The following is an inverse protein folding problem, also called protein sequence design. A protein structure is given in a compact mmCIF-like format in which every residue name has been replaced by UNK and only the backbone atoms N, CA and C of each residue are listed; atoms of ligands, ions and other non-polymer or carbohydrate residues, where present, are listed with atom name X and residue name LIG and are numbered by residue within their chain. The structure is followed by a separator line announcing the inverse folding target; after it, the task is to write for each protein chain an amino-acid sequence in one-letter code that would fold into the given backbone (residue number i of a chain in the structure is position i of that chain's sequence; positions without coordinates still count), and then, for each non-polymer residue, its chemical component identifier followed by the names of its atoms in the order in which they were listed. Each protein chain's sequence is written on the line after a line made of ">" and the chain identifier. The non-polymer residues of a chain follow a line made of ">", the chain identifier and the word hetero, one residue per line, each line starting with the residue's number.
data_IF_959753078517
#
_entry.id   IF_959753078517
#
_cell.length_a   1.000
_cell.length_b   1.000
_cell.length_c   1.000
_cell.angle_alpha   90.00
_cell.angle_beta   90.00
_cell.angle_gamma   90.00
#
_symmetry.space_group_name_H-M   'P 1'
#
loop_
_entity.id
_entity.type
_entity.pdbx_description
1 polymer ?
#
# COMPACT_ATOMS: atom_id res chain seq x y z
N UNK A 1 2.10 26.06 -3.51
CA UNK A 1 1.95 26.62 -1.86
C UNK A 1 0.51 27.39 -2.45
N UNK A 2 0.45 28.09 -3.02
CA UNK A 2 -0.35 29.46 -3.26
C UNK A 2 -1.76 28.42 -3.91
N UNK A 3 -1.67 27.61 -4.79
CA UNK A 3 -2.91 26.86 -4.52
C UNK A 3 -3.63 25.93 -3.48
N UNK A 4 -2.34 25.29 -2.85
CA UNK A 4 -2.86 24.61 -1.45
C UNK A 4 -3.92 25.41 -0.98
N UNK A 5 -3.43 26.82 -0.64
CA UNK A 5 -4.37 27.16 0.29
C UNK A 5 -5.54 27.87 -0.24
N UNK A 6 -5.57 28.41 -2.12
CA UNK A 6 -6.92 28.77 -2.71
C UNK A 6 -7.95 27.67 -2.07
N UNK A 7 -6.86 26.29 -2.78
CA UNK A 7 -8.59 24.95 -2.20
C UNK A 7 -8.64 25.12 -0.59
N UNK A 8 -8.00 24.78 0.11
CA UNK A 8 -8.43 25.45 1.38
C UNK A 8 -9.66 26.21 1.81
N UNK A 9 -8.96 27.56 1.29
CA UNK A 9 -9.99 28.58 1.79
C UNK A 9 -11.18 28.72 0.85
N UNK A 10 -11.53 28.34 -0.37
CA UNK A 10 -12.52 27.70 -0.70
C UNK A 10 -13.54 26.94 -0.17
N UNK A 11 -12.96 25.61 0.09
CA UNK A 11 -13.96 24.05 0.98
C UNK A 11 -14.74 25.05 2.04
N UNK A 12 -13.17 25.90 2.96
CA UNK A 12 -13.77 25.65 4.03
C UNK A 12 -15.21 27.18 3.97
N UNK A 13 -14.56 27.74 3.25
CA UNK A 13 -16.00 29.24 2.71
C UNK A 13 -17.15 28.74 2.56
N UNK A 14 -17.72 27.18 1.64
CA UNK A 14 -18.37 26.13 1.41
C UNK A 14 -19.31 26.35 2.87
N UNK A 15 -18.13 25.37 4.02
CA UNK A 15 -18.67 25.28 5.30
C UNK A 15 -18.95 26.11 6.34
N UNK A 16 -18.04 27.22 6.11
CA UNK A 16 -18.51 28.51 6.85
C UNK A 16 -19.82 29.07 6.61
N UNK A 17 -20.33 28.88 5.30
CA UNK A 17 -21.60 29.55 5.04
C UNK A 17 -23.04 28.41 5.15
N UNK A 18 -22.50 27.22 5.54
CA UNK A 18 -23.64 26.13 5.80
C UNK A 18 -23.80 26.44 7.60
N UNK A 19 -22.22 26.96 7.96
CA UNK A 19 -22.40 27.53 9.71
C UNK A 19 -22.34 26.21 9.88
N UNK A 20 -20.93 25.39 9.84
CA UNK A 20 -19.88 24.33 10.14
C UNK A 20 -18.87 24.63 10.52
N UNK A 21 -18.84 24.28 11.52
CA UNK A 21 -16.41 24.87 12.08
C UNK A 21 -16.20 23.77 11.85
N UNK A 22 -15.20 23.15 11.01
CA UNK A 22 -14.08 22.40 10.80
C UNK A 22 -12.54 23.20 10.53
N UNK A 23 -12.06 22.26 11.21
CA UNK A 23 -10.26 22.88 11.51
C UNK A 23 -9.69 22.22 10.01
N UNK A 24 -9.11 23.50 9.46
CA UNK A 24 -8.25 23.59 8.20
C UNK A 24 -7.28 22.00 8.17
N UNK A 25 -6.66 21.94 9.13
CA UNK A 25 -6.22 20.47 8.79
C UNK A 25 -6.74 18.81 8.26
N UNK A 26 -8.34 19.13 8.31
CA UNK A 26 -8.76 18.24 7.60
C UNK A 26 -8.48 18.39 6.09
N UNK A 27 -8.92 19.70 5.83
CA UNK A 27 -9.22 19.48 4.52
C UNK A 27 -7.64 20.07 4.01
N UNK A 28 -6.49 20.32 5.20
CA UNK A 28 -4.93 19.81 3.91
C UNK A 28 -4.48 18.79 3.81
N UNK A 29 -4.90 17.98 4.67
CA UNK A 29 -4.27 16.40 4.51
C UNK A 29 -4.93 15.60 3.08
N UNK A 30 -6.09 16.12 2.57
CA UNK A 30 -7.19 15.68 1.73
C UNK A 30 -6.49 16.29 0.36
N UNK A 31 -5.72 18.41 0.39
CA UNK A 31 -5.85 18.75 -0.44
C UNK A 31 -4.15 17.62 -0.57
N UNK A 32 -3.59 17.59 0.47
CA UNK A 32 -1.81 17.10 0.01
C UNK A 32 -1.95 15.71 -0.82
N UNK A 33 -3.12 14.87 -0.76
CA UNK A 33 -3.16 14.46 -1.12
C UNK A 33 -3.38 14.42 -2.59
N UNK A 34 -4.60 15.24 -2.58
CA UNK A 34 -4.66 15.67 -4.47
C UNK A 34 -3.92 15.70 -4.74
N UNK A 35 -2.28 16.37 -4.30
CA UNK A 35 -1.14 17.18 -5.16
C UNK A 35 -0.02 15.56 -4.82
N UNK A 36 0.19 14.36 -4.65
CA UNK A 36 1.01 13.51 -4.34
C UNK A 36 1.71 13.22 -5.82
N UNK A 37 0.98 13.08 -6.36
CA UNK A 37 1.47 12.66 -7.97
C UNK A 37 2.31 13.95 -8.53
N UNK A 38 3.33 13.37 -9.23
CA UNK A 38 3.55 14.15 -10.49
C UNK A 38 3.87 13.50 -11.81
N UNK A 39 3.68 14.39 -12.38
CA UNK A 39 3.80 13.82 -13.88
C UNK A 39 5.28 13.80 -14.56
N UNK A 40 5.87 13.44 -15.70
CA UNK A 40 7.25 13.10 -15.72
C UNK A 40 7.23 13.65 -17.04
N UNK A 41 8.09 14.84 -17.61
CA UNK A 41 7.70 15.80 -18.78
C UNK A 41 9.14 15.15 -19.29
N UNK A 42 10.30 15.10 -18.86
CA UNK A 42 11.64 14.70 -19.32
C UNK A 42 12.49 13.79 -18.45
N UNK A 43 12.57 12.38 -18.77
CA UNK A 43 13.50 11.47 -17.92
C UNK A 43 14.74 11.27 -17.37
N UNK A 44 15.18 12.07 -18.18
CA UNK A 44 16.87 12.11 -18.31
C UNK A 44 17.40 10.64 -18.12
N UNK A 45 18.07 10.92 -17.15
CA UNK A 45 19.14 9.10 -17.07
C UNK A 45 17.81 8.43 -15.82
N UNK A 46 16.89 8.70 -15.09
CA UNK A 46 16.11 7.99 -14.94
C UNK A 46 15.13 6.88 -15.50
N UNK A 47 14.54 5.80 -14.69
CA UNK A 47 14.23 4.98 -15.20
C UNK A 47 12.50 5.08 -15.26
N UNK A 48 12.24 6.04 -15.75
CA UNK A 48 11.04 6.73 -15.88
C UNK A 48 10.83 6.58 -17.19
N UNK A 49 9.45 6.66 -17.53
CA UNK A 49 8.42 6.74 -19.10
C UNK A 49 7.83 7.86 -18.80
N UNK A 50 8.18 8.94 -19.99
CA UNK A 50 7.72 10.00 -20.26
C UNK A 50 6.18 10.27 -20.13
N UNK A 51 6.03 11.20 -19.50
CA UNK A 51 4.33 11.10 -19.43
C UNK A 51 3.82 10.46 -18.20
N UNK A 52 4.34 9.29 -17.73
CA UNK A 52 3.95 8.81 -16.49
C UNK A 52 3.86 9.69 -15.42
N UNK A 53 3.10 8.96 -14.33
CA UNK A 53 2.27 10.07 -12.98
C UNK A 53 2.80 8.78 -11.77
N UNK A 54 4.25 9.44 -11.02
CA UNK A 54 4.59 8.59 -10.01
C UNK A 54 4.46 10.01 -8.93
N UNK A 55 4.11 8.65 -7.81
CA UNK A 55 4.38 9.34 -6.38
C UNK A 55 5.76 10.09 -6.39
N UNK A 56 5.69 11.37 -5.55
CA UNK A 56 6.47 12.34 -5.39
C UNK A 56 7.63 12.22 -4.37
N UNK A 57 7.63 11.06 -3.49
CA UNK A 57 8.63 10.63 -2.65
C UNK A 57 9.29 9.62 -3.41
N UNK A 58 8.97 8.88 -4.49
CA UNK A 58 9.77 7.75 -5.13
C UNK A 58 10.69 8.62 -6.64
N UNK A 59 9.89 9.66 -7.18
CA UNK A 59 10.01 10.65 -7.95
C UNK A 59 11.98 11.42 -7.25
N UNK A 60 11.63 12.12 -5.99
CA UNK A 60 12.41 12.51 -5.39
C UNK A 60 13.42 11.23 -5.05
N UNK A 61 13.45 10.01 -4.39
CA UNK A 61 14.55 9.38 -4.38
C UNK A 61 15.34 8.94 -5.43
N UNK A 62 14.21 8.63 -6.49
CA UNK A 62 14.63 8.23 -8.21
C UNK A 62 16.09 9.47 -8.69
N UNK A 63 15.45 10.34 -8.58
CA UNK A 63 16.44 12.01 -8.73
C UNK A 63 17.81 11.83 -7.97
N UNK A 64 17.46 11.91 -7.00
CA UNK A 64 18.97 11.59 -5.98
C UNK A 64 19.41 10.54 -6.17
N UNK A 65 19.19 9.52 -6.67
CA UNK A 65 19.95 8.46 -6.62
C UNK A 65 20.85 8.40 -7.78
N UNK A 66 20.59 9.38 -8.98
CA UNK A 66 20.91 9.61 -10.38
C UNK A 66 21.84 10.85 -10.21
N UNK A 67 21.44 11.52 -9.45
CA UNK A 67 22.25 12.85 -8.96
C UNK A 67 24.01 11.92 -8.35
N UNK A 68 23.74 11.17 -7.31
CA UNK A 68 25.12 10.84 -6.79
C UNK A 68 25.61 9.73 -7.94
N UNK A 69 25.06 9.34 -9.25
CA UNK A 69 25.71 9.06 -10.13
C UNK A 69 26.28 10.05 -11.24
N UNK A 70 26.21 10.93 -11.02
CA UNK A 70 26.16 12.36 -11.74
C UNK A 70 25.63 12.71 -13.40
N UNK A 71 24.85 11.49 -13.14
CA UNK A 71 23.51 11.68 -14.06
C UNK A 71 22.55 12.69 -14.38
N UNK A 72 21.64 13.15 -15.23
CA UNK A 72 20.88 14.22 -15.91
C UNK A 72 19.48 13.67 -14.92
N UNK A 73 19.05 14.40 -13.52
CA UNK A 73 17.71 14.08 -13.11
C UNK A 73 16.71 14.29 -14.06
N UNK A 74 15.57 13.71 -13.49
CA UNK A 74 14.23 13.79 -14.32
C UNK A 74 13.29 15.01 -13.89
N UNK A 75 12.67 15.56 -14.79
CA UNK A 75 11.80 17.11 -15.02
C UNK A 75 10.31 16.97 -14.57
N UNK A 76 9.57 17.04 -13.67
CA UNK A 76 8.52 16.37 -13.52
C UNK A 76 7.76 18.02 -12.80
N UNK A 77 6.20 17.77 -13.23
CA UNK A 77 5.53 18.31 -12.72
C UNK A 77 4.64 18.26 -11.68
N UNK A 78 3.97 19.08 -10.78
CA UNK A 78 3.00 18.38 -9.78
C UNK A 78 1.86 18.72 -10.50
N UNK A 79 0.85 17.15 -10.47
CA UNK A 79 -0.24 17.64 -11.18
C UNK A 79 -1.64 17.02 -9.53
N UNK A 80 -2.32 18.25 -10.09
CA UNK A 80 -3.91 17.76 -9.06
C UNK A 80 -4.72 16.88 -9.96
N UNK A 81 -5.16 15.71 -8.82
CA UNK A 81 -5.93 15.18 -9.37
C UNK A 81 -7.26 14.98 -8.15
N UNK A 82 -8.69 14.66 -8.95
CA UNK A 82 -9.46 14.42 -8.30
C UNK A 82 -9.31 13.96 -7.39
N UNK A 83 -10.92 13.65 -5.71
CA UNK A 83 -10.48 13.21 -4.46
C UNK A 83 -10.49 11.54 -5.27
N UNK A 84 -11.47 11.18 -5.84
CA UNK A 84 -11.75 10.10 -6.13
C UNK A 84 -10.39 9.78 -6.74
N UNK A 85 -9.91 10.05 -7.88
CA UNK A 85 -8.39 9.37 -8.77
C UNK A 85 -7.54 9.23 -7.57
N UNK A 86 -7.18 10.35 -6.90
CA UNK A 86 -6.59 10.28 -6.11
C UNK A 86 -6.47 9.22 -4.91
N UNK A 87 -7.66 8.86 -4.25
CA UNK A 87 -7.64 7.45 -3.66
C UNK A 87 -7.71 6.42 -4.60
N UNK A 88 -8.09 6.51 -5.55
CA UNK A 88 -7.77 5.11 -6.36
C UNK A 88 -6.56 5.01 -7.05
N UNK A 89 -5.35 5.94 -7.16
CA UNK A 89 -3.93 6.02 -7.22
C UNK A 89 -3.23 5.87 -6.27
N UNK A 90 -3.95 5.45 -5.09
CA UNK A 90 -2.70 4.60 -3.81
C UNK A 90 -1.66 3.87 -4.14
N UNK A 91 -0.97 3.66 -3.32
CA UNK A 91 0.54 2.89 -3.79
C UNK A 91 -0.13 1.50 -3.01
N UNK A 92 -1.57 1.37 -2.09
CA UNK A 92 -2.05 0.28 -2.11
C UNK A 92 -2.96 -0.07 -2.61
N UNK A 93 -2.97 -1.27 -3.38
CA UNK A 93 -4.44 -1.92 -3.82
C UNK A 93 -5.50 -2.44 -2.92
N UNK A 94 -5.25 -3.28 -1.93
CA UNK A 94 -6.43 -3.33 -0.88
C UNK A 94 -7.09 -1.63 -0.43
N UNK A 95 -6.55 -1.20 -0.20
CA UNK A 95 -7.31 0.18 -0.21
C UNK A 95 -7.99 1.17 -1.20
N UNK A 96 -7.50 1.09 -2.39
CA UNK A 96 -8.05 1.15 -3.47
C UNK A 96 -9.49 0.45 -3.78
N UNK A 97 -9.65 -0.80 -3.74
CA UNK A 97 -10.04 -1.76 -3.89
C UNK A 97 -11.72 -1.67 -3.35
N UNK A 98 -11.22 -1.51 -1.57
CA UNK A 98 -12.17 -1.20 -0.81
C UNK A 98 -12.97 0.11 -0.76
N UNK A 99 -12.47 1.29 -1.80
CA UNK A 99 -13.44 2.70 -2.06
C UNK A 99 -14.24 2.03 -3.25
N UNK A 100 -13.58 2.00 -4.68
CA UNK A 100 -14.77 1.95 -5.87
C UNK A 100 -14.06 1.38 -6.56
N UNK A 101 -14.42 0.68 -7.66
CA UNK A 101 -14.02 -0.44 -8.95
C UNK A 101 -13.71 -1.46 -8.25
N UNK A 102 -13.75 -2.03 -7.50
CA UNK A 102 -13.34 -3.69 -6.57
C UNK A 102 -12.82 -4.28 -7.73
N UNK A 103 -13.40 -4.61 -8.47
CA UNK A 103 -12.81 -5.54 -9.66
C UNK A 103 -11.91 -5.58 -10.42
N UNK A 104 -12.01 -4.07 -11.23
CA UNK A 104 -11.02 -3.68 -12.15
C UNK A 104 -9.51 -3.32 -11.19
N UNK A 105 -9.43 -2.82 -10.06
CA UNK A 105 -8.18 -2.43 -9.07
C UNK A 105 -7.41 -3.91 -8.61
N UNK A 106 -8.53 -4.71 -8.59
CA UNK A 106 -7.68 -6.05 -8.30
C UNK A 106 -7.65 -7.00 -9.11
N UNK A 107 -7.98 -7.43 -10.24
CA UNK A 107 -7.87 -7.41 -11.86
C UNK A 107 -6.53 -6.35 -12.34
N UNK A 108 -6.25 -5.80 -12.29
CA UNK A 108 -5.30 -4.90 -12.42
C UNK A 108 -3.94 -5.02 -11.70
N UNK A 109 -4.32 -5.55 -10.35
CA UNK A 109 -3.03 -5.68 -9.54
C UNK A 109 -2.80 -7.09 -9.65
N UNK A 110 -3.73 -7.86 -10.09
CA UNK A 110 -2.97 -9.31 -10.27
C UNK A 110 -2.35 -9.45 -11.33
N UNK A 111 -3.11 -8.87 -12.38
CA UNK A 111 -2.17 -8.97 -14.09
C UNK A 111 -0.57 -8.15 -13.50
N UNK A 112 -0.66 -6.96 -13.14
CA UNK A 112 0.77 -6.49 -12.54
C UNK A 112 1.73 -7.36 -11.41
N UNK A 113 1.00 -8.39 -11.05
CA UNK A 113 1.37 -8.74 -10.07
C UNK A 113 2.15 -7.74 -8.88
N UNK A 114 1.08 -6.68 -8.40
CA UNK A 114 1.39 -5.82 -7.56
C UNK A 114 0.95 -6.61 -5.72
N UNK A 115 2.31 -6.32 -4.76
CA UNK A 115 2.85 -6.49 -3.70
C UNK A 115 2.12 -5.54 -2.92
N UNK A 116 1.54 -5.41 -1.59
CA UNK A 116 1.12 -4.52 -0.82
C UNK A 116 1.66 -4.64 0.74
N UNK A 117 2.65 -3.84 1.21
CA UNK A 117 3.70 -3.90 2.12
C UNK A 117 2.59 -3.19 3.11
N UNK A 118 1.02 -2.80 3.72
CA UNK A 118 0.47 -2.65 4.18
C UNK A 118 0.87 -1.91 5.56
N UNK A 119 1.30 -0.42 4.71
CA UNK A 119 1.85 0.42 5.43
C UNK A 119 0.86 1.36 6.13
N UNK A 120 -0.56 1.13 5.32
CA UNK A 120 -0.92 2.63 5.71
C UNK A 120 -1.96 1.87 6.78
N UNK A 121 -3.47 2.77 7.14
CA UNK A 121 -4.35 2.48 8.50
C UNK A 121 -5.24 1.30 7.75
N UNK A 122 -6.18 1.58 6.34
CA UNK A 122 -6.76 1.11 6.20
C UNK A 122 -6.86 -0.97 5.92
N UNK A 123 -5.46 -0.67 5.11
CA UNK A 123 -5.26 -2.54 4.52
C UNK A 123 -5.11 -3.29 5.56
N UNK A 124 -4.20 -2.38 6.63
CA UNK A 124 -4.44 -3.66 7.82
C UNK A 124 -5.54 -3.73 9.38
N UNK A 125 -6.33 -2.61 9.06
CA UNK A 125 -8.07 -2.97 9.41
C UNK A 125 -8.47 -3.88 8.64
N UNK A 126 -8.65 -3.69 7.47
CA UNK A 126 -9.14 -4.93 6.34
C UNK A 126 -8.17 -6.43 6.60
N UNK A 127 -6.99 -6.68 6.94
CA UNK A 127 -6.62 -7.91 6.98
C UNK A 127 -6.68 -8.47 8.37
N UNK A 128 -7.38 -7.41 8.72
CA UNK A 128 -7.55 -7.60 10.89
C UNK A 128 -6.07 -7.80 11.75
N UNK A 129 -5.09 -6.74 11.02
CA UNK A 129 -3.81 -6.78 11.53
C UNK A 129 -3.72 -5.45 12.84
N UNK A 130 -2.88 -5.43 13.25
CA UNK A 130 -2.18 -3.94 14.03
C UNK A 130 -2.43 -3.12 13.40
N UNK A 131 -3.05 -2.03 13.33
CA UNK A 131 -2.71 -0.58 12.69
C UNK A 131 -1.38 -0.03 13.66
N UNK A 132 -0.55 0.36 12.19
CA UNK A 132 1.00 0.96 12.86
C UNK A 132 0.92 2.10 13.40
N UNK A 133 0.29 2.30 14.38
CA UNK A 133 0.04 3.83 15.41
C UNK A 133 -0.55 3.46 16.59
N UNK A 134 0.07 3.70 18.22
CA UNK A 134 -0.49 3.39 18.90
C UNK A 134 0.08 2.04 19.67
N UNK A 135 -0.54 1.20 20.08
CA UNK A 135 -0.33 -0.34 20.81
C UNK A 135 0.49 -1.16 19.34
N UNK A 136 0.41 -0.71 18.28
CA UNK A 136 0.54 -1.42 16.83
C UNK A 136 1.97 -1.02 16.48
N UNK A 137 2.27 0.18 17.05
CA UNK A 137 3.70 0.72 16.55
C UNK A 137 5.15 -0.27 17.01
N UNK A 138 6.02 -0.39 16.18
CA UNK A 138 6.97 -1.68 16.55
C UNK A 138 7.77 -1.19 17.41
N UNK A 139 8.04 0.17 17.40
CA UNK A 139 9.16 0.77 19.01
C UNK A 139 8.22 0.04 20.23
N UNK A 140 6.90 0.42 20.23
CA UNK A 140 5.92 0.15 21.33
C UNK A 140 6.08 -1.63 21.25
N UNK A 141 6.12 -2.46 20.46
CA UNK A 141 6.48 -3.82 21.26
C UNK A 141 7.75 -4.49 21.64
N UNK A 142 8.61 -4.14 21.25
CA UNK A 142 10.11 -3.77 21.72
C UNK A 142 10.58 -3.39 23.25
N UNK A 143 9.55 -2.28 23.61
CA UNK A 143 9.70 -1.98 25.30
C UNK A 143 9.35 -2.47 26.09
N UNK A 144 9.75 -2.84 26.97
CA UNK A 144 9.84 -3.64 28.35
C UNK A 144 9.57 -2.20 29.32
N UNK A 145 8.47 -2.02 29.99
CA UNK A 145 8.20 -1.42 31.86
C UNK A 145 9.47 -2.29 32.34
N UNK A 146 10.68 -1.83 33.01
CA UNK A 146 11.07 -2.25 33.91
C UNK A 146 10.36 -1.67 35.30
N UNK A 147 10.12 -2.77 36.50
CA UNK A 147 9.89 -1.32 37.45
C UNK A 147 11.01 -1.37 37.98
N UNK A 148 11.05 0.18 38.62
CA UNK A 148 11.78 0.53 39.58
C UNK A 148 12.62 -0.08 41.02
N UNK A 149 11.17 -1.45 41.49
CA UNK A 149 11.31 -1.75 42.45
C UNK A 149 11.75 -3.45 42.41
N UNK A 150 12.49 -3.60 41.55
CA UNK A 150 12.66 -5.28 41.21
C UNK A 150 13.71 -5.64 42.09
N UNK A 151 14.17 -6.13 43.19
CA UNK A 151 15.50 -6.49 43.95
C UNK A 151 16.16 -7.16 42.81
N UNK A 152 17.15 -6.53 42.98
CA UNK A 152 18.69 -6.82 41.88
C UNK A 152 18.48 -8.57 42.17
N UNK A 153 18.29 -9.16 41.36
CA UNK A 153 18.44 -10.46 41.48
C UNK A 153 17.74 -11.77 40.64
N UNK A 154 16.27 -11.43 40.02
CA UNK A 154 15.32 -11.78 39.26
C UNK A 154 15.01 -10.85 37.81
N UNK A 155 15.99 -11.72 37.03
CA UNK A 155 16.01 -11.00 35.78
C UNK A 155 14.64 -11.76 35.43
N UNK A 156 13.95 -10.83 35.23
CA UNK A 156 12.13 -11.57 34.42
C UNK A 156 12.51 -11.82 33.08
N UNK A 157 12.51 -13.27 33.39
CA UNK A 157 12.16 -13.88 32.06
C UNK A 157 11.10 -13.54 30.97
N UNK A 158 11.40 -12.90 29.95
CA UNK A 158 10.32 -12.48 29.54
C UNK A 158 9.01 -13.34 29.05
N UNK A 159 8.22 -12.89 29.41
CA UNK A 159 7.38 -13.37 29.24
C UNK A 159 6.62 -13.95 28.04
N UNK A 160 7.38 -15.16 27.12
CA UNK A 160 7.38 -15.10 25.67
C UNK A 160 5.30 -14.78 25.14
N UNK A 161 5.30 -13.80 25.13
CA UNK A 161 3.99 -13.20 23.91
C UNK A 161 4.16 -14.15 23.20
N UNK A 162 3.35 -15.38 23.08
CA UNK A 162 2.98 -16.02 22.20
C UNK A 162 3.23 -15.42 20.87
N UNK A 163 4.31 -16.01 20.05
CA UNK A 163 4.37 -15.85 18.91
C UNK A 163 2.85 -15.69 17.99
N UNK A 164 2.40 -14.31 17.35
CA UNK A 164 1.40 -14.54 16.50
C UNK A 164 1.29 -15.10 15.21
N UNK A 165 0.89 -16.44 15.14
CA UNK A 165 1.08 -17.70 14.01
C UNK A 165 1.04 -16.19 12.49
N UNK A 166 2.00 -15.50 12.35
CA UNK A 166 2.46 -15.04 11.64
C UNK A 166 3.70 -15.03 11.02
N UNK A 167 4.82 -16.37 10.59
CA UNK A 167 5.98 -16.13 9.70
C UNK A 167 6.61 -17.34 10.10
N UNK A 168 6.78 -18.00 9.20
CA UNK A 168 7.39 -18.59 7.91
C UNK A 168 6.46 -19.30 7.11
N UNK A 169 5.77 -20.20 7.71
CA UNK A 169 4.53 -20.99 7.26
C UNK A 169 4.48 -20.82 5.51
N UNK A 170 4.16 -19.62 5.59
CA UNK A 170 3.11 -19.26 4.19
C UNK A 170 4.36 -19.05 2.92
N UNK A 171 5.52 -19.30 3.15
CA UNK A 171 6.34 -19.57 2.23
C UNK A 171 6.63 -21.09 1.91
N UNK A 172 6.31 -21.85 2.45
CA UNK A 172 6.40 -23.57 2.05
C UNK A 172 5.32 -24.01 1.56
N UNK A 173 4.19 -23.80 1.49
CA UNK A 173 3.17 -23.48 1.07
C UNK A 173 2.79 -23.72 -0.52
N UNK A 174 3.81 -22.83 -1.29
CA UNK A 174 3.68 -22.67 -2.81
C UNK A 174 4.94 -23.64 -3.28
N UNK A 175 5.40 -24.47 -1.98
CA UNK A 175 5.64 -25.32 -3.69
C UNK A 175 4.87 -26.79 -4.40
N UNK A 176 5.00 -26.53 -5.33
CA UNK A 176 4.20 -28.00 -6.07
C UNK A 176 4.90 -28.96 -5.64
N UNK A 177 3.69 -29.70 -5.52
CA UNK A 177 4.23 -31.19 -4.95
C UNK A 177 5.08 -31.67 -6.08
N UNK A 178 6.67 -32.49 -5.73
CA UNK A 178 7.58 -33.20 -6.28
C UNK A 178 6.67 -34.11 -7.17
N UNK A 179 7.00 -34.64 -8.33
CA UNK A 179 6.30 -35.77 -8.68
C UNK A 179 7.32 -36.76 -8.51
N UNK A 180 7.45 -37.55 -7.49
CA UNK A 180 7.72 -38.69 -7.63
C UNK A 180 7.61 -39.79 -8.43
N UNK A 181 8.23 -40.37 -9.31
CA UNK A 181 7.63 -41.14 -10.55
C UNK A 181 7.62 -42.40 -10.02
N UNK A 182 6.14 -43.42 -10.24
CA UNK A 182 6.05 -44.45 -9.67
C UNK A 182 4.80 -44.29 -10.77
N UNK A 183 5.43 -45.21 -12.04
CA UNK A 183 4.67 -45.84 -13.05
C UNK A 183 3.66 -47.12 -12.98
N UNK A 184 2.43 -46.76 -12.96
CA UNK A 184 1.58 -47.98 -12.72
C UNK A 184 0.51 -47.96 -13.93
N UNK A 185 0.76 -48.31 -14.75
CA UNK A 185 0.03 -48.24 -16.15
C UNK A 185 -1.41 -48.94 -16.06
N UNK A 186 -2.49 -48.45 -15.72
CA UNK A 186 -3.65 -48.87 -15.78
C UNK A 186 -4.48 -48.18 -17.20
N UNK A 187 -4.89 -48.93 -18.25
CA UNK A 187 -6.39 -48.49 -19.14
C UNK A 187 -7.40 -48.52 -18.40
N UNK A 188 -7.97 -47.73 -18.93
CA UNK A 188 -9.83 -47.87 -19.06
C UNK A 188 -10.93 -46.63 -19.26
N UNK A 189 -10.84 -46.82 -20.77
CA UNK A 189 -12.31 -46.31 -20.99
C UNK A 189 -12.82 -44.79 -20.77
N UNK A 190 -12.73 -44.38 -21.89
CA UNK A 190 -13.86 -43.08 -22.05
C UNK A 190 -15.46 -43.39 -21.74
N UNK A 191 -16.32 -42.50 -21.66
CA UNK A 191 -17.13 -41.83 -22.14
C UNK A 191 -17.53 -40.66 -22.69
N UNK A 192 -18.03 -40.70 -24.03
CA UNK A 192 -18.47 -39.50 -24.33
C UNK A 192 -19.55 -38.83 -23.45
N UNK A 193 -19.73 -37.42 -23.25
CA UNK A 193 -21.12 -36.60 -23.71
C UNK A 193 -20.54 -35.13 -23.01
N UNK A 194 -21.11 -34.17 -24.02
CA UNK A 194 -22.49 -34.10 -24.75
C UNK A 194 -21.89 -32.41 -24.81
N UNK A 195 -22.55 -31.78 -25.98
CA UNK A 195 -22.52 -30.43 -26.32
C UNK A 195 -23.72 -30.07 -25.32
N UNK A 196 -23.32 -28.71 -25.00
CA UNK A 196 -24.49 -28.23 -24.61
C UNK A 196 -24.48 -26.54 -25.40
N UNK A 197 -24.82 -26.19 -26.07
CA UNK A 197 -24.99 -24.58 -26.83
C UNK A 197 -26.04 -23.99 -26.07
N UNK A 198 -25.62 -22.82 -24.99
CA UNK A 198 -26.44 -21.49 -24.94
C UNK A 198 -26.37 -20.88 -25.56
N UNK A 199 -27.99 -20.22 -26.05
CA UNK A 199 -27.77 -19.25 -27.10
C UNK A 199 -27.69 -17.88 -25.89
#
# INVERSE_FOLDING_TARGET
>A
KELQKYLVDEVQDVYRLQGVSINDKHIEIIVRQMLRKVRIEDPGDTSFLPGSQVSKGMFDVENQRVLEKDGKPALGKPVLLGITKAALTTDSFISAASFQETTRVLTEAAINGREDNLLGLKENVIVGRLIPAGSGFEEYRETFVASAKAPAGLAARPSRCRPSLAAPACKQALRPPQQDGNHQHVDDEAPELGHVVLA
#
